data_IF_943755088725
#
_entry.id   IF_943755088725
#
_cell.length_a   1.000
_cell.length_b   1.000
_cell.length_c   1.000
_cell.angle_alpha   90.00
_cell.angle_beta   90.00
_cell.angle_gamma   90.00
#
_symmetry.space_group_name_H-M   'P 1'
#
loop_
_entity.id
_entity.type
_entity.pdbx_description
1 polymer ?
#
# COMPACT_ATOMS: atom_id res chain seq x y z
N UNK A 1 14.46 -17.84 -3.41
CA UNK A 1 15.17 -16.54 -3.33
C UNK A 1 16.45 -16.53 -3.56
N UNK A 2 17.38 -17.13 -3.05
CA UNK A 2 18.86 -17.49 -2.69
C UNK A 2 19.24 -18.06 -3.99
N UNK A 3 18.39 -19.53 -4.58
CA UNK A 3 19.15 -20.07 -6.07
C UNK A 3 18.43 -19.48 -7.26
N UNK A 4 17.62 -18.24 -6.89
CA UNK A 4 17.33 -17.50 -8.59
C UNK A 4 18.22 -16.54 -8.02
N UNK A 5 18.64 -15.54 -7.16
CA UNK A 5 19.84 -14.76 -7.03
C UNK A 5 21.03 -15.09 -6.99
N UNK A 6 21.30 -16.34 -6.89
CA UNK A 6 23.25 -16.68 -7.35
C UNK A 6 22.89 -17.57 -8.61
N UNK A 7 21.91 -18.79 -9.25
CA UNK A 7 21.89 -19.46 -10.04
C UNK A 7 22.25 -20.85 -9.28
N UNK A 8 22.25 -22.13 -9.74
CA UNK A 8 22.15 -23.23 -9.79
C UNK A 8 22.67 -23.91 -10.62
N UNK A 9 22.87 -25.10 -10.96
CA UNK A 9 23.35 -26.15 -11.97
C UNK A 9 21.79 -26.30 -12.78
N UNK A 10 20.52 -26.16 -12.31
CA UNK A 10 19.47 -26.27 -13.09
C UNK A 10 18.81 -24.96 -12.76
N UNK A 11 18.99 -23.99 -11.98
CA UNK A 11 18.19 -22.80 -12.13
C UNK A 11 19.05 -21.92 -12.37
N UNK A 12 19.04 -20.97 -13.65
CA UNK A 12 19.21 -20.35 -14.01
C UNK A 12 19.42 -18.71 -13.11
N UNK A 13 20.30 -18.00 -12.89
CA UNK A 13 20.55 -16.80 -12.58
C UNK A 13 18.97 -15.47 -12.69
N UNK A 14 18.73 -15.02 -12.44
CA UNK A 14 17.66 -13.89 -11.90
C UNK A 14 18.73 -12.58 -12.02
N UNK A 15 17.89 -11.61 -13.04
CA UNK A 15 18.91 -10.01 -13.00
C UNK A 15 17.84 -8.98 -12.00
N UNK A 16 16.02 -10.05 -11.64
CA UNK A 16 15.70 -9.20 -10.74
C UNK A 16 14.13 -10.03 -10.34
N UNK A 17 14.47 -10.04 -8.62
CA UNK A 17 13.17 -10.89 -8.01
C UNK A 17 11.61 -9.69 -7.60
N UNK A 18 10.82 -10.15 -8.23
CA UNK A 18 9.71 -8.86 -7.67
C UNK A 18 8.76 -10.16 -7.61
N UNK A 19 7.55 -9.51 -6.50
CA UNK A 19 6.53 -9.98 -5.84
C UNK A 19 6.67 -10.07 -4.57
N UNK A 20 5.02 -9.90 -3.53
CA UNK A 20 5.53 -10.14 -2.31
C UNK A 20 5.54 -11.80 -1.70
N UNK A 21 5.11 -11.61 -0.77
CA UNK A 21 5.81 -12.82 0.15
C UNK A 21 5.89 -12.70 1.43
N UNK A 22 5.95 -13.76 2.34
CA UNK A 22 6.23 -13.77 3.83
C UNK A 22 7.43 -13.00 4.37
N UNK A 23 7.24 -13.19 5.51
CA UNK A 23 8.41 -12.32 6.21
C UNK A 23 9.94 -13.68 5.57
N UNK A 24 10.28 -14.37 5.84
CA UNK A 24 11.26 -14.74 5.24
C UNK A 24 11.71 -14.87 3.79
N UNK A 25 10.62 -14.49 2.77
CA UNK A 25 10.56 -14.15 1.86
C UNK A 25 11.56 -12.62 1.86
N UNK A 26 10.72 -11.76 2.25
CA UNK A 26 11.40 -10.68 2.33
C UNK A 26 12.42 -10.32 3.15
N UNK A 27 12.80 -10.82 4.42
CA UNK A 27 14.21 -10.75 4.34
C UNK A 27 15.12 -11.32 3.27
N UNK A 28 14.86 -12.56 2.59
CA UNK A 28 15.31 -13.38 1.73
C UNK A 28 16.08 -12.49 0.65
N UNK A 29 14.55 -11.53 0.23
CA UNK A 29 15.13 -10.53 -1.17
C UNK A 29 16.00 -9.70 -0.35
N UNK A 30 15.83 -9.28 0.74
CA UNK A 30 16.97 -8.27 1.57
C UNK A 30 17.90 -8.37 1.43
N UNK A 31 18.53 -9.28 1.73
CA UNK A 31 20.00 -10.32 2.17
C UNK A 31 21.19 -10.58 0.41
N UNK A 32 19.73 -10.34 -0.86
CA UNK A 32 20.03 -10.72 -1.56
C UNK A 32 20.10 -9.82 -2.42
N UNK A 33 19.63 -8.64 -2.00
CA UNK A 33 19.92 -7.07 -2.67
C UNK A 33 21.10 -7.01 -2.86
N UNK A 34 21.70 -6.38 -4.00
CA UNK A 34 22.92 -5.46 -4.53
C UNK A 34 23.11 -7.20 -5.54
N UNK A 35 23.01 -8.45 -5.28
CA UNK A 35 23.57 -9.78 -6.23
C UNK A 35 22.49 -9.52 -7.27
N UNK A 36 21.34 -9.52 -6.73
CA UNK A 36 20.06 -9.55 -7.56
C UNK A 36 19.28 -8.14 -7.33
N UNK A 37 18.62 -7.66 -8.69
CA UNK A 37 17.81 -6.60 -8.31
C UNK A 37 16.62 -6.76 -7.22
N UNK A 38 15.22 -6.17 -6.81
CA UNK A 38 14.23 -6.79 -6.37
C UNK A 38 12.86 -5.35 -6.22
N UNK A 39 12.22 -5.69 -6.42
CA UNK A 39 10.70 -4.60 -6.37
C UNK A 39 10.96 -3.85 -5.36
N UNK A 40 10.44 -4.23 -4.19
CA UNK A 40 10.84 -4.15 -2.70
C UNK A 40 10.52 -4.96 -1.69
N UNK A 41 11.19 -4.55 -0.35
CA UNK A 41 10.89 -5.64 0.74
C UNK A 41 9.34 -4.99 1.32
N UNK A 42 8.56 -6.02 1.44
CA UNK A 42 7.11 -6.05 2.02
C UNK A 42 6.76 -6.28 3.33
N UNK A 43 6.15 -5.25 3.95
CA UNK A 43 5.92 -5.48 4.82
C UNK A 43 4.39 -6.22 5.08
N UNK A 44 3.63 -6.03 5.99
CA UNK A 44 2.19 -6.78 6.40
C UNK A 44 1.62 -5.85 5.46
N UNK A 45 0.27 -5.69 5.17
CA UNK A 45 -0.84 -4.96 4.44
C UNK A 45 -1.34 -4.08 5.49
N UNK A 46 -1.66 -3.07 4.57
CA UNK A 46 -2.02 -1.65 5.49
C UNK A 46 -3.15 -1.45 4.76
N UNK A 47 -4.62 -0.33 5.24
CA UNK A 47 -5.03 0.46 5.16
C UNK A 47 -5.30 1.47 5.19
N UNK A 48 -5.55 2.19 4.86
CA UNK A 48 -6.03 4.00 5.27
C UNK A 48 -6.98 4.45 4.95
N UNK A 49 -7.88 4.71 5.83
CA UNK A 49 -9.03 5.37 5.18
C UNK A 49 -9.22 6.63 5.44
N UNK A 50 -9.05 7.91 4.44
CA UNK A 50 -9.78 9.47 4.89
C UNK A 50 -11.20 9.18 4.59
N UNK A 51 -12.12 9.73 5.87
CA UNK A 51 -13.08 9.96 5.61
C UNK A 51 -13.98 11.64 6.13
N UNK A 52 -14.81 11.75 5.39
CA UNK A 52 -15.50 12.93 6.09
C UNK A 52 -17.03 12.37 6.90
N UNK A 53 -17.67 13.18 7.45
CA UNK A 53 -19.20 12.91 7.95
C UNK A 53 -19.79 12.15 7.41
N UNK A 54 -20.27 11.93 5.58
CA UNK A 54 -21.31 11.63 4.73
C UNK A 54 -20.74 10.57 4.39
N UNK A 55 -19.57 9.96 4.19
CA UNK A 55 -18.90 8.66 4.69
C UNK A 55 -19.94 7.49 5.24
N UNK A 56 -19.90 6.48 4.36
CA UNK A 56 -20.84 5.41 5.34
C UNK A 56 -20.19 4.14 5.54
N UNK A 57 -20.42 4.05 7.16
CA UNK A 57 -19.78 3.37 7.95
C UNK A 57 -19.63 1.80 7.96
N UNK A 58 -20.67 1.61 6.86
CA UNK A 58 -20.82 -0.09 6.81
C UNK A 58 -19.33 -0.37 5.76
N UNK A 59 -19.68 0.53 4.68
CA UNK A 59 -18.42 0.41 3.85
C UNK A 59 -17.14 0.65 4.15
N UNK A 60 -16.58 1.33 5.10
CA UNK A 60 -15.15 2.01 5.85
C UNK A 60 -15.14 0.78 6.58
N UNK A 61 -15.91 -0.02 7.40
CA UNK A 61 -16.31 -1.05 8.23
C UNK A 61 -15.75 -2.69 7.35
N UNK A 62 -16.07 -2.53 6.33
CA UNK A 62 -16.11 -3.54 5.21
C UNK A 62 -14.35 -3.62 5.01
N UNK A 63 -13.60 -2.22 4.41
CA UNK A 63 -12.62 -2.16 4.41
C UNK A 63 -11.67 -1.90 5.00
N UNK A 64 -12.05 -1.77 6.27
CA UNK A 64 -11.29 -1.67 6.62
C UNK A 64 -10.68 -3.80 7.59
N UNK A 65 -11.93 -4.09 7.05
CA UNK A 65 -11.69 -5.63 7.61
C UNK A 65 -10.91 -7.12 6.55
N UNK A 66 -10.93 -5.90 5.04
CA UNK A 66 -10.46 -6.69 4.26
C UNK A 66 -8.89 -6.66 4.07
N UNK A 67 -8.13 -5.71 4.48
CA UNK A 67 -6.70 -6.11 4.87
C UNK A 67 -6.55 -6.47 6.25
N UNK A 68 -7.40 -5.83 7.32
CA UNK A 68 -7.43 -6.95 8.90
C UNK A 68 -7.37 -8.31 8.62
N UNK A 69 -7.63 -9.19 7.47
CA UNK A 69 -8.16 -10.28 7.15
C UNK A 69 -6.93 -10.71 7.02
N UNK A 70 -5.89 -10.29 6.51
CA UNK A 70 -4.52 -10.67 5.83
C UNK A 70 -3.83 -11.32 6.92
N UNK A 71 -3.47 -10.58 7.84
CA UNK A 71 -2.75 -11.17 8.74
C UNK A 71 -2.54 -10.60 10.11
N UNK A 72 -2.08 -10.85 11.51
CA UNK A 72 -2.05 -10.58 12.44
C UNK A 72 -1.60 -8.81 12.31
N UNK A 73 -0.46 -8.74 11.50
CA UNK A 73 0.30 -7.28 11.98
C UNK A 73 -0.47 -6.54 10.72
N UNK A 74 -1.14 -6.76 10.05
CA UNK A 74 -1.98 -5.89 9.01
C UNK A 74 -2.61 -4.29 9.62
N UNK A 75 -2.08 -3.23 8.91
CA UNK A 75 -3.01 -2.30 10.11
C UNK A 75 -4.09 -1.41 9.22
N UNK A 76 -5.41 -1.06 10.09
CA UNK A 76 -6.62 -0.93 9.41
C UNK A 76 -6.85 0.69 10.02
N UNK A 77 -6.43 1.69 9.76
CA UNK A 77 -6.45 3.25 10.24
C UNK A 77 -7.23 3.97 9.64
N UNK A 78 -8.27 4.67 10.28
CA UNK A 78 -9.27 5.58 10.09
C UNK A 78 -9.20 7.04 10.57
N UNK A 79 -9.04 8.18 9.64
CA UNK A 79 -8.84 9.32 9.55
C UNK A 79 -9.92 10.07 9.38
N UNK A 80 -10.55 10.45 10.20
CA UNK A 80 -11.70 11.49 9.94
C UNK A 80 -11.93 12.67 10.17
N UNK A 81 -12.97 13.61 10.16
CA UNK A 81 -13.13 14.77 10.87
C UNK A 81 -14.40 14.68 11.66
N UNK A 82 -15.07 13.80 12.00
CA UNK A 82 -16.59 13.43 12.56
C UNK A 82 -16.35 12.19 13.78
N UNK A 83 -16.09 12.62 14.54
CA UNK A 83 -16.29 11.21 15.76
C UNK A 83 -17.83 10.42 16.07
N UNK A 84 -18.81 10.85 15.27
CA UNK A 84 -20.26 10.16 15.32
C UNK A 84 -19.60 9.11 14.23
N UNK A 85 -19.28 9.34 13.24
CA UNK A 85 -18.62 8.28 12.07
C UNK A 85 -17.58 7.35 12.79
N UNK A 86 -16.82 7.70 13.78
CA UNK A 86 -16.01 6.73 14.33
C UNK A 86 -17.12 5.47 15.37
N UNK A 87 -17.62 6.11 16.01
CA UNK A 87 -18.58 5.42 16.43
C UNK A 87 -19.46 4.21 16.16
N UNK A 88 -20.27 4.99 14.73
CA UNK A 88 -20.70 3.77 14.21
C UNK A 88 -19.79 3.13 13.01
N UNK A 89 -18.81 3.60 12.87
CA UNK A 89 -17.83 2.53 12.21
C UNK A 89 -17.65 1.40 12.90
N UNK A 90 -17.05 1.60 14.53
CA UNK A 90 -16.93 0.63 15.25
C UNK A 90 -18.21 -0.40 15.59
N UNK A 91 -19.33 -0.06 15.67
CA UNK A 91 -20.39 -0.83 15.65
C UNK A 91 -20.66 -1.81 14.26
N UNK A 92 -20.12 -1.09 13.17
CA UNK A 92 -20.15 -1.67 11.81
C UNK A 92 -19.32 -2.94 11.74
N UNK A 93 -18.05 -2.66 12.96
CA UNK A 93 -17.05 -3.56 12.85
C UNK A 93 -17.28 -4.95 13.82
N UNK A 94 -17.75 -4.45 15.03
CA UNK A 94 -18.48 -5.49 15.76
C UNK A 94 -19.24 -6.34 15.20
N UNK A 95 -20.21 -5.69 14.01
CA UNK A 95 -21.62 -6.48 13.93
C UNK A 95 -20.69 -7.31 12.58
N UNK A 96 -20.05 -6.68 11.70
CA UNK A 96 -19.71 -7.70 10.57
C UNK A 96 -18.81 -8.76 10.96
N UNK A 97 -18.18 -8.59 11.82
CA UNK A 97 -16.56 -9.45 11.99
C UNK A 97 -17.39 -10.70 12.42
N UNK A 98 -18.67 -10.89 13.20
CA UNK A 98 -18.75 -12.24 13.40
C UNK A 98 -19.09 -13.37 12.70
N UNK A 99 -19.30 -12.72 10.86
CA UNK A 99 -19.74 -13.87 9.99
C UNK A 99 -18.57 -14.00 9.08
N UNK A 100 -17.35 -13.57 9.52
CA UNK A 100 -16.15 -13.32 8.38
C UNK A 100 -15.42 -14.81 9.03
N UNK A 101 -14.92 -15.22 7.95
CA UNK A 101 -14.10 -16.61 8.19
C UNK A 101 -12.76 -16.49 9.09
N UNK A 102 -12.16 -15.49 9.47
CA UNK A 102 -10.84 -15.03 9.87
C UNK A 102 -10.40 -14.13 10.93
N UNK A 103 -11.92 -14.23 11.67
CA UNK A 103 -12.13 -12.77 12.62
C UNK A 103 -11.64 -12.94 13.71
N UNK A 104 -10.75 -14.38 13.87
CA UNK A 104 -9.25 -14.39 15.41
C UNK A 104 -7.99 -13.51 14.51
N UNK A 105 -8.13 -13.45 13.27
CA UNK A 105 -6.77 -12.65 12.85
C UNK A 105 -6.99 -11.49 12.61
N UNK A 106 -8.79 -11.17 12.21
CA UNK A 106 -9.40 -9.62 12.12
C UNK A 106 -9.07 -9.16 13.42
N UNK A 107 -9.64 -10.02 14.36
CA UNK A 107 -9.92 -9.19 15.73
C UNK A 107 -7.92 -8.67 16.32
N UNK A 108 -7.21 -10.15 16.06
CA UNK A 108 -5.77 -9.21 16.79
C UNK A 108 -5.41 -8.28 15.96
N UNK A 109 -5.64 -7.95 14.30
CA UNK A 109 -5.14 -7.10 13.91
C UNK A 109 -5.68 -5.59 14.18
N UNK A 110 -6.86 -5.35 14.52
CA UNK A 110 -7.96 -4.26 14.74
C UNK A 110 -7.22 -4.13 16.19
N UNK A 111 -7.14 -4.71 17.10
CA UNK A 111 -6.83 -4.42 18.49
C UNK A 111 -5.67 -4.02 18.98
N UNK A 112 -4.53 -4.56 17.69
CA UNK A 112 -3.15 -3.84 18.06
C UNK A 112 -2.23 -3.11 17.07
N UNK A 113 -3.04 -3.22 15.82
CA UNK A 113 -2.61 -2.37 14.89
C UNK A 113 -3.98 -1.57 13.95
N UNK A 114 -4.98 -2.01 14.93
CA UNK A 114 -6.31 -0.71 14.24
C UNK A 114 -6.27 0.52 14.44
N UNK A 115 -6.97 1.28 14.18
CA UNK A 115 -7.12 2.80 14.96
C UNK A 115 -7.91 3.95 14.26
N UNK A 116 -8.81 5.05 15.19
CA UNK A 116 -9.53 6.04 14.48
C UNK A 116 -8.56 7.54 15.03
N UNK A 117 -8.49 8.28 13.86
CA UNK A 117 -7.85 9.94 14.55
C UNK A 117 -8.53 10.56 14.20
N UNK A 118 -9.55 11.44 14.81
CA UNK A 118 -10.14 12.88 14.45
C UNK A 118 -9.05 13.83 14.52
N UNK A 119 -9.55 14.45 13.17
CA UNK A 119 -8.85 15.77 12.81
C UNK A 119 -9.80 17.10 12.42
N UNK A 120 -9.05 17.98 12.56
CA UNK A 120 -10.24 19.56 12.35
C UNK A 120 -10.58 19.79 10.72
N UNK A 121 -9.74 18.56 9.86
CA UNK A 121 -10.50 19.41 8.10
C UNK A 121 -9.53 17.87 7.40
N UNK A 122 -10.25 17.39 6.27
CA UNK A 122 -9.33 16.51 5.43
C UNK A 122 -8.46 17.16 4.95
N UNK A 123 -8.33 18.23 4.50
CA UNK A 123 -6.91 18.55 4.41
C UNK A 123 -6.01 18.04 5.46
N UNK A 124 -5.82 18.20 6.30
CA UNK A 124 -5.23 17.49 7.84
C UNK A 124 -4.97 16.11 7.80
N UNK A 125 -5.88 15.51 7.28
CA UNK A 125 -6.04 13.93 7.09
C UNK A 125 -5.12 13.20 6.34
N UNK A 126 -5.52 14.39 4.92
CA UNK A 126 -4.26 13.78 3.88
C UNK A 126 -2.97 14.06 3.82
N UNK A 127 -2.61 15.44 5.08
CA UNK A 127 -1.24 15.62 5.32
C UNK A 127 -1.17 14.65 6.05
N UNK A 128 -1.82 13.73 7.13
CA UNK A 128 -1.24 12.96 8.19
C UNK A 128 -1.41 11.36 6.98
N UNK A 129 -1.82 11.19 6.18
CA UNK A 129 -1.88 10.29 5.36
C UNK A 129 -0.64 10.44 4.64
N UNK A 130 -0.12 11.54 3.76
CA UNK A 130 1.49 11.67 3.53
C UNK A 130 2.38 11.45 4.42
N UNK A 131 2.25 11.70 5.18
CA UNK A 131 3.47 10.55 6.45
C UNK A 131 3.54 9.34 6.85
N UNK A 132 2.17 8.89 6.83
CA UNK A 132 2.31 7.58 7.52
C UNK A 132 2.57 7.02 5.58
N UNK A 133 2.37 7.09 4.58
CA UNK A 133 2.40 6.81 3.31
C UNK A 133 1.92 5.61 3.31
N UNK A 134 0.49 4.87 3.46
CA UNK A 134 0.45 3.85 3.31
C UNK A 134 0.20 3.03 2.10
N UNK A 135 0.51 1.53 2.22
CA UNK A 135 0.03 0.57 1.26
C UNK A 135 -1.22 0.79 0.64
N UNK A 136 -2.10 0.84 0.75
CA UNK A 136 -4.02 1.49 0.29
C UNK A 136 -4.09 2.67 1.34
N UNK A 137 -4.47 3.63 0.18
CA UNK A 137 -5.19 4.96 0.57
C UNK A 137 -6.54 5.11 -0.15
N UNK A 138 -7.44 5.13 0.82
CA UNK A 138 -9.16 5.24 0.49
C UNK A 138 -9.30 6.89 0.57
N UNK A 139 -10.06 7.36 0.02
CA UNK A 139 -10.27 9.24 0.21
C UNK A 139 -12.03 9.04 -0.23
N UNK A 140 -13.14 8.64 1.36
CA UNK A 140 -14.10 8.41 1.08
C UNK A 140 -14.53 10.49 1.29
N UNK A 141 -14.97 10.77 0.96
CA UNK A 141 -14.93 12.04 0.94
C UNK A 141 -16.05 12.91 -0.38
N UNK A 142 -16.80 13.60 0.10
CA UNK A 142 -17.73 14.38 -0.79
C UNK A 142 -17.27 14.43 -2.77
N UNK A 143 -16.05 15.44 -2.42
CA UNK A 143 -15.01 15.48 -3.63
C UNK A 143 -14.19 14.56 -3.76
N UNK A 144 -13.71 13.46 -4.02
CA UNK A 144 -12.46 12.74 -3.39
C UNK A 144 -11.85 13.14 -4.49
N UNK A 145 -11.95 13.49 -5.95
CA UNK A 145 -10.81 13.36 -6.96
C UNK A 145 -10.25 14.99 -6.94
N UNK A 146 -10.70 16.06 -6.22
CA UNK A 146 -10.13 17.44 -5.76
C UNK A 146 -9.22 17.51 -4.96
N UNK A 147 -8.88 15.84 -4.01
CA UNK A 147 -7.86 15.61 -2.78
C UNK A 147 -6.90 15.29 -3.54
N UNK A 148 -7.50 14.71 -4.84
CA UNK A 148 -5.94 14.12 -5.62
C UNK A 148 -4.61 14.30 -5.51
N UNK A 149 -4.83 15.98 -6.51
CA UNK A 149 -3.57 16.86 -6.36
C UNK A 149 -2.53 16.51 -5.26
N UNK A 150 -3.33 16.92 -3.71
CA UNK A 150 -2.52 16.77 -2.32
C UNK A 150 -1.87 15.42 -1.42
N UNK A 151 -2.46 14.49 -2.75
CA UNK A 151 -1.75 13.14 -2.14
C UNK A 151 -0.66 12.98 -3.23
N UNK A 152 0.53 12.53 -2.04
CA UNK A 152 1.83 12.29 -2.19
C UNK A 152 2.30 11.10 -2.07
N UNK A 153 2.10 10.36 -1.62
CA UNK A 153 2.65 9.21 -0.70
C UNK A 153 1.49 7.69 -0.28
N UNK A 154 1.24 6.91 -1.29
CA UNK A 154 -0.01 5.89 -1.26
C UNK A 154 1.10 5.00 -1.98
N UNK A 155 0.74 4.06 -2.09
CA UNK A 155 0.93 2.31 -2.72
C UNK A 155 -0.34 2.63 -4.14
N UNK A 156 -1.61 2.94 -3.56
CA UNK A 156 -2.28 2.86 -4.33
C UNK A 156 -3.53 3.94 -3.84
N UNK A 157 -4.69 4.59 -4.41
CA UNK A 157 -5.40 5.44 -3.76
C UNK A 157 -6.75 4.78 -4.71
N UNK A 158 -7.58 5.20 -4.02
CA UNK A 158 -9.58 4.23 -4.41
C UNK A 158 -10.04 5.85 -3.95
N UNK A 159 -10.58 6.14 -4.42
CA UNK A 159 -11.43 7.87 -4.79
C UNK A 159 -13.27 7.24 -4.65
N UNK A 160 -13.55 7.50 -4.00
CA UNK A 160 -15.17 7.56 -3.84
C UNK A 160 -15.67 6.33 -2.98
N UNK A 161 -16.93 6.19 -2.92
CA UNK A 161 -17.64 4.90 -1.95
C UNK A 161 -17.29 4.22 -2.92
N UNK A 162 -17.84 3.94 -4.25
CA UNK A 162 -17.85 3.11 -5.31
C UNK A 162 -16.41 2.69 -5.83
N UNK A 163 -15.09 2.88 -5.10
CA UNK A 163 -13.79 2.21 -5.50
C UNK A 163 -13.17 1.72 -4.24
N UNK A 164 -13.68 0.53 -3.96
CA UNK A 164 -13.25 -0.51 -2.67
C UNK A 164 -12.10 -0.60 -3.31
N UNK A 165 -10.93 -1.25 -1.96
CA UNK A 165 -9.66 -1.92 -1.95
C UNK A 165 -9.74 -3.05 -2.70
N UNK A 166 -10.57 -3.64 -2.86
CA UNK A 166 -10.69 -5.10 -3.47
C UNK A 166 -10.91 -4.91 -5.10
N UNK A 167 -11.70 -3.72 -5.67
CA UNK A 167 -11.71 -3.72 -7.10
C UNK A 167 -10.32 -2.59 -7.83
N UNK A 168 -9.21 -3.04 -6.87
CA UNK A 168 -8.08 -2.47 -7.39
C UNK A 168 -7.40 -4.14 -7.50
N UNK A 169 -7.48 -4.77 -6.96
CA UNK A 169 -6.77 -6.30 -7.31
C UNK A 169 -7.51 -7.03 -7.83
N UNK A 170 -8.58 -7.05 -8.61
CA UNK A 170 -9.43 -7.91 -9.07
C UNK A 170 -9.62 -7.20 -10.62
N UNK A 171 -10.07 -5.74 -10.73
CA UNK A 171 -10.98 -5.45 -12.09
C UNK A 171 -10.55 -3.88 -12.82
N UNK A 172 -9.76 -2.97 -11.86
CA UNK A 172 -9.56 -2.24 -12.34
C UNK A 172 -8.22 -1.76 -12.61
N UNK A 173 -7.53 -3.43 -13.12
CA UNK A 173 -6.12 -3.15 -14.00
C UNK A 173 -4.89 -2.41 -13.34
N UNK A 174 -4.84 -1.99 -11.99
CA UNK A 174 -3.80 -1.42 -11.24
C UNK A 174 -3.30 -2.55 -10.43
N UNK A 175 -1.39 -1.99 -10.91
CA UNK A 175 -0.93 -3.57 -9.72
C UNK A 175 -0.96 -3.58 -8.46
N UNK A 176 -1.46 -4.66 -7.74
CA UNK A 176 -1.40 -4.79 -6.64
C UNK A 176 0.19 -5.15 -5.66
N UNK A 177 1.01 -5.32 -6.27
CA UNK A 177 1.92 -5.20 -6.11
C UNK A 177 2.75 -4.02 -5.62
N UNK A 178 2.79 -3.38 -3.60
CA UNK A 178 2.57 -1.85 -3.31
C UNK A 178 3.93 -2.23 -2.57
N UNK A 179 4.05 -0.67 -2.22
CA UNK A 179 4.90 -0.36 -1.31
C UNK A 179 4.42 -0.58 -0.30
N UNK A 180 4.76 -0.91 1.09
CA UNK A 180 4.34 -0.94 2.32
C UNK A 180 5.08 -0.26 3.82
N UNK A 181 4.79 -0.25 4.72
CA UNK A 181 5.92 0.31 6.02
C UNK A 181 6.24 1.70 5.82
N UNK A 182 5.22 2.65 4.94
CA UNK A 182 5.91 3.68 4.74
C UNK A 182 6.92 4.26 3.47
N UNK A 183 6.97 3.18 2.68
CA UNK A 183 8.20 2.71 1.40
C UNK A 183 7.39 3.78 0.54
N UNK A 184 6.05 3.63 0.51
CA UNK A 184 5.60 4.75 -0.47
C UNK A 184 5.38 6.23 -0.80
N UNK A 185 6.84 6.86 0.01
CA UNK A 185 7.56 7.91 0.10
C UNK A 185 8.49 8.16 -1.03
N UNK A 186 9.23 7.04 -1.13
CA UNK A 186 10.50 6.47 -2.43
C UNK A 186 9.75 5.18 -3.46
N UNK A 187 8.69 4.33 -2.74
CA UNK A 187 8.71 3.15 -3.66
C UNK A 187 7.08 3.95 -4.72
N UNK A 188 7.36 2.94 -5.73
CA UNK A 188 6.09 3.28 -6.51
C UNK A 188 5.17 1.71 -6.30
N UNK A 189 4.23 1.54 -6.94
CA UNK A 189 3.39 -0.19 -7.18
C UNK A 189 4.33 -0.17 -8.34
N UNK A 190 4.19 -2.00 -8.53
CA UNK A 190 5.21 -2.94 -9.70
C UNK A 190 4.78 -1.94 -10.97
N UNK A 191 5.55 -1.71 -11.86
CA UNK A 191 5.06 -1.08 -13.30
C UNK A 191 6.41 -1.79 -14.45
N UNK A 192 5.89 -1.32 -15.73
CA UNK A 192 6.78 -1.76 -16.66
C UNK A 192 8.29 -0.72 -16.46
N UNK A 193 8.28 0.27 -15.60
CA UNK A 193 9.69 0.79 -15.51
C UNK A 193 10.58 0.07 -14.23
N UNK A 194 9.92 -0.42 -13.67
CA UNK A 194 10.57 -1.61 -12.65
C UNK A 194 11.78 -2.70 -13.98
N UNK A 195 11.43 -2.81 -14.87
CA UNK A 195 11.93 -3.89 -15.96
C UNK A 195 12.51 -2.87 -16.94
N UNK A 196 12.56 -1.61 -16.88
CA UNK A 196 13.82 -1.03 -18.12
C UNK A 196 14.93 -0.39 -17.20
N UNK A 197 15.82 0.04 -18.03
CA UNK A 197 17.07 0.22 -17.72
C UNK A 197 17.68 1.51 -18.42
N UNK A 198 18.24 2.71 -18.04
CA UNK A 198 18.42 3.82 -18.54
C UNK A 198 19.85 3.67 -18.47
N UNK A 199 20.20 4.27 -19.93
CA UNK A 199 21.93 4.52 -20.18
C UNK A 199 22.11 5.27 -20.43
N UNK A 200 23.36 6.05 -19.82
CA UNK A 200 24.07 7.29 -20.64
C UNK A 200 25.42 6.83 -21.62
N UNK A 201 25.34 7.60 -22.29
CA UNK A 201 26.58 7.45 -23.62
C UNK A 201 27.24 9.14 -24.02
N UNK A 202 28.79 9.15 -23.75
CA UNK A 202 29.37 9.96 -24.32
C UNK A 202 29.93 10.20 -25.62
N UNK A 203 30.07 10.78 -26.30
CA UNK A 203 30.87 10.71 -27.60
C UNK A 203 31.46 12.06 -27.61
N UNK A 204 32.59 12.44 -27.84
CA UNK A 204 33.64 13.65 -28.33
C UNK A 204 34.32 13.36 -29.50
N UNK A 205 34.24 13.79 -30.60
CA UNK A 205 35.04 13.92 -31.71
C UNK A 205 36.29 14.88 -31.08
N UNK A 206 37.78 14.29 -31.76
CA UNK A 206 39.18 14.61 -32.08
C UNK A 206 39.05 15.90 -31.99
N UNK A 207 38.28 16.86 -33.09
CA UNK A 207 38.38 18.24 -33.35
C UNK A 207 37.96 18.91 -31.91
N UNK A 208 36.89 18.24 -31.11
CA UNK A 208 36.59 18.97 -30.11
C UNK A 208 37.42 19.11 -28.97
N UNK A 209 38.61 18.27 -28.59
CA UNK A 209 39.37 17.74 -27.58
C UNK A 209 40.83 18.91 -27.44
N UNK A 210 40.94 19.77 -28.78
CA UNK A 210 41.88 20.63 -29.29
C UNK A 210 42.17 22.17 -28.77
N UNK A 211 40.13 22.34 -28.54
CA UNK A 211 39.66 23.30 -28.57
C UNK A 211 40.27 23.21 -26.81
#
# INVERSE_FOLDING_TARGET
VAAAAYGTDTITKADKIVGPGNIFVATAKKLCYGVVDIDMIAGPSEILIVADENANPKYIAADLMSQAEHDKLASAILITTSKELVKNVDKELVRQVEDLPRKDIIKSSLDNYGGAVIVDSIKEGINLSNKIAPEHLEVLVDNPLEQLPNIKNAGSIFLGEYTPEPLGDYMSGTNHVLPTGGTAKFYSALGVYDFIKHSAFSYYPQAVLGT
#
